data_IF_771406183977
#
_entry.id   IF_771406183977
#
_cell.length_a   1.000
_cell.length_b   1.000
_cell.length_c   1.000
_cell.angle_alpha   90.00
_cell.angle_beta   90.00
_cell.angle_gamma   90.00
#
_symmetry.space_group_name_H-M   'P 1'
#
loop_
_entity.id
_entity.type
_entity.pdbx_description
1 polymer ?
#
# COMPACT_ATOMS: atom_id res chain seq x y z
N UNK A 1 30.04 1.99 -28.49
CA UNK A 1 29.86 2.48 -26.91
C UNK A 1 29.92 3.61 -26.94
N UNK A 2 28.31 4.58 -26.61
CA UNK A 2 28.55 5.39 -26.73
C UNK A 2 28.60 5.85 -24.94
N UNK A 3 30.09 6.92 -24.55
CA UNK A 3 30.02 7.86 -23.59
C UNK A 3 28.83 8.37 -22.76
N UNK A 4 28.86 7.26 -21.75
CA UNK A 4 27.99 7.48 -21.13
C UNK A 4 26.96 8.70 -20.66
N UNK A 5 26.48 10.09 -20.88
CA UNK A 5 26.35 10.96 -21.32
C UNK A 5 26.22 11.72 -19.85
N UNK A 6 26.63 11.54 -18.87
CA UNK A 6 26.63 12.24 -17.37
C UNK A 6 28.16 12.50 -17.22
N UNK A 7 28.37 14.07 -17.43
CA UNK A 7 29.88 14.34 -16.95
C UNK A 7 29.76 14.98 -15.48
N UNK A 8 30.57 14.58 -14.68
CA UNK A 8 30.56 14.86 -13.79
C UNK A 8 31.42 16.27 -13.41
N UNK A 9 31.08 17.47 -12.72
CA UNK A 9 31.52 18.66 -12.84
C UNK A 9 32.25 19.06 -11.57
N UNK A 10 31.85 18.93 -10.31
CA UNK A 10 31.98 18.71 -9.06
C UNK A 10 31.43 18.75 -7.94
N UNK A 11 31.74 19.29 -6.37
CA UNK A 11 30.99 19.51 -5.55
C UNK A 11 30.86 21.20 -4.99
N UNK A 12 28.94 21.56 -5.46
CA UNK A 12 28.60 22.99 -5.02
C UNK A 12 27.82 23.08 -3.36
N UNK A 13 27.42 24.21 -3.13
CA UNK A 13 26.55 24.73 -2.45
C UNK A 13 25.75 25.17 -3.20
N UNK A 14 24.38 25.04 -3.48
CA UNK A 14 22.94 25.72 -4.34
C UNK A 14 22.02 26.05 -3.24
N UNK A 15 21.51 27.03 -3.06
CA UNK A 15 20.20 28.48 -2.45
C UNK A 15 19.07 27.14 -2.38
N UNK A 16 18.55 26.72 -1.84
CA UNK A 16 17.64 25.62 -1.77
C UNK A 16 16.00 26.14 -3.02
N UNK A 17 16.28 27.60 -2.94
CA UNK A 17 15.03 28.01 -3.91
C UNK A 17 15.56 27.86 -5.81
N UNK A 18 16.96 27.35 -5.66
CA UNK A 18 17.52 27.21 -7.30
C UNK A 18 17.29 26.06 -7.74
N UNK A 19 16.79 25.09 -6.56
CA UNK A 19 16.64 23.69 -7.05
C UNK A 19 15.12 23.41 -7.56
N UNK A 20 15.46 22.20 -8.28
CA UNK A 20 13.75 21.77 -9.03
C UNK A 20 13.95 20.64 -9.10
N UNK A 21 13.30 19.67 -8.64
CA UNK A 21 12.82 18.65 -8.41
C UNK A 21 12.56 18.11 -9.87
N UNK A 22 13.17 16.76 -10.03
CA UNK A 22 12.91 15.96 -11.41
C UNK A 22 12.16 14.60 -11.03
N UNK A 23 10.93 14.51 -11.74
CA UNK A 23 9.71 13.48 -11.35
C UNK A 23 9.82 12.70 -12.72
N UNK A 24 9.41 11.28 -12.37
CA UNK A 24 9.79 10.31 -13.00
C UNK A 24 11.35 9.43 -13.50
N UNK A 25 12.05 9.71 -12.40
CA UNK A 25 13.46 9.39 -12.39
C UNK A 25 13.78 8.10 -11.98
N UNK A 26 12.89 7.75 -11.27
CA UNK A 26 12.79 6.49 -10.28
C UNK A 26 12.74 6.87 -8.51
N UNK A 27 12.54 8.35 -8.72
CA UNK A 27 12.25 8.36 -7.02
C UNK A 27 10.99 8.33 -6.48
N UNK A 28 11.08 8.28 -4.70
CA UNK A 28 9.79 7.53 -4.41
C UNK A 28 8.86 8.60 -4.05
N UNK A 29 7.84 7.93 -4.61
CA UNK A 29 6.44 8.80 -3.80
C UNK A 29 6.38 9.75 -3.07
N UNK A 30 5.79 11.08 -3.14
CA UNK A 30 5.94 12.13 -1.89
C UNK A 30 4.84 11.25 -1.08
N UNK A 31 5.31 11.75 0.15
CA UNK A 31 5.16 11.67 1.55
C UNK A 31 4.88 12.91 2.29
N UNK A 32 3.95 13.73 2.11
CA UNK A 32 3.58 14.98 2.98
C UNK A 32 4.25 14.61 4.67
N UNK A 33 3.53 13.48 5.18
CA UNK A 33 4.05 13.38 6.47
C UNK A 33 5.24 13.17 6.88
N UNK A 34 6.54 12.61 5.68
CA UNK A 34 7.64 12.67 5.64
C UNK A 34 8.21 13.70 5.94
N UNK A 35 7.71 14.94 5.09
CA UNK A 35 8.21 15.84 4.55
C UNK A 35 8.06 17.14 6.34
N UNK A 36 6.64 16.77 6.88
CA UNK A 36 6.40 17.36 7.76
C UNK A 36 7.07 17.23 8.75
N UNK A 37 7.78 15.58 9.22
CA UNK A 37 8.31 15.28 10.55
C UNK A 37 9.90 15.80 10.52
N UNK A 38 10.56 15.43 9.02
CA UNK A 38 11.70 16.10 8.59
C UNK A 38 11.80 17.46 8.93
N UNK A 39 11.16 18.73 8.75
CA UNK A 39 10.39 20.17 9.51
C UNK A 39 10.94 20.50 10.87
N UNK A 40 9.92 19.17 11.30
CA UNK A 40 10.06 19.32 12.82
C UNK A 40 11.36 19.19 13.13
N UNK A 41 12.38 18.23 12.97
CA UNK A 41 13.27 18.14 13.32
C UNK A 41 14.45 18.75 12.72
N UNK A 42 14.75 19.15 11.31
CA UNK A 42 15.60 20.47 11.26
C UNK A 42 15.43 21.88 11.78
N UNK A 43 14.14 21.98 12.58
CA UNK A 43 14.05 23.34 13.34
C UNK A 43 14.50 22.99 14.84
N UNK A 44 14.94 21.82 15.22
CA UNK A 44 15.74 21.58 16.78
C UNK A 44 17.27 21.14 16.16
N UNK A 45 17.13 20.54 14.89
CA UNK A 45 18.65 19.85 14.86
C UNK A 45 19.58 20.80 13.72
N UNK A 46 18.94 21.89 12.73
CA UNK A 46 19.53 22.22 11.82
C UNK A 46 19.57 21.01 10.63
N UNK A 47 19.18 21.56 9.68
CA UNK A 47 19.66 20.46 8.39
C UNK A 47 21.20 20.59 8.33
N UNK A 48 21.41 19.34 8.74
CA UNK A 48 23.06 19.04 8.26
C UNK A 48 23.71 18.44 7.30
N UNK A 49 23.70 19.45 6.09
CA UNK A 49 23.40 19.62 4.77
C UNK A 49 24.66 19.59 3.79
N UNK A 50 26.21 19.73 5.12
CA UNK A 50 27.66 19.60 4.88
C UNK A 50 28.11 17.72 4.86
N UNK A 51 27.01 16.83 5.46
CA UNK A 51 28.10 15.66 5.72
C UNK A 51 27.26 15.22 4.35
N UNK A 52 28.24 14.29 3.66
CA UNK A 52 28.10 13.73 2.57
C UNK A 52 27.20 12.56 2.22
N UNK A 53 26.50 12.12 3.41
CA UNK A 53 25.44 11.40 3.36
C UNK A 53 24.07 11.72 3.03
N UNK A 54 24.14 13.57 3.15
CA UNK A 54 22.95 13.94 2.88
C UNK A 54 23.15 15.02 1.69
N UNK A 55 24.38 14.72 0.89
CA UNK A 55 24.41 15.74 -0.71
C UNK A 55 23.32 14.82 -1.44
N UNK A 56 22.71 15.44 -1.90
CA UNK A 56 22.00 15.26 -3.36
C UNK A 56 23.36 15.49 -4.66
N UNK A 57 22.88 14.73 -5.86
CA UNK A 57 23.19 14.52 -6.74
C UNK A 57 22.57 15.68 -8.04
N UNK A 58 22.94 16.93 -8.61
CA UNK A 58 22.47 17.82 -9.64
C UNK A 58 22.80 17.35 -10.46
N UNK A 59 21.92 18.06 -11.13
CA UNK A 59 22.03 18.02 -13.10
C UNK A 59 21.91 19.36 -13.65
N UNK A 60 22.87 20.09 -14.20
CA UNK A 60 22.58 21.21 -15.09
C UNK A 60 22.56 20.50 -16.52
N UNK A 61 22.55 21.52 -17.98
CA UNK A 61 22.40 20.93 -19.08
C UNK A 61 23.64 20.94 -19.57
N UNK A 62 24.04 20.68 -20.39
CA UNK A 62 25.48 20.44 -21.42
C UNK A 62 25.73 21.83 -21.61
N UNK A 63 24.95 22.81 -22.37
CA UNK A 63 24.94 24.51 -22.82
C UNK A 63 25.07 25.00 -21.52
N UNK A 64 24.94 24.60 -20.70
CA UNK A 64 25.36 25.50 -19.68
C UNK A 64 26.76 25.76 -18.50
N UNK A 65 27.13 24.59 -19.13
CA UNK A 65 28.59 24.24 -18.24
C UNK A 65 30.12 25.29 -18.52
N UNK A 66 29.70 26.17 -19.88
CA UNK A 66 30.62 27.56 -19.66
C UNK A 66 30.01 28.81 -18.92
N UNK A 67 29.17 28.82 -18.85
CA UNK A 67 28.05 30.02 -18.03
C UNK A 67 28.28 28.81 -16.26
N UNK A 68 28.29 28.03 -15.97
CA UNK A 68 28.48 27.78 -14.69
C UNK A 68 29.81 27.69 -14.36
N UNK A 69 30.94 27.67 -15.38
CA UNK A 69 32.46 28.52 -15.02
C UNK A 69 32.52 29.59 -14.66
N UNK A 70 32.09 30.09 -15.23
CA UNK A 70 32.47 32.09 -15.45
C UNK A 70 31.06 32.56 -14.15
N UNK A 71 29.90 31.34 -13.82
CA UNK A 71 29.78 32.09 -12.37
C UNK A 71 30.38 31.83 -11.41
N UNK A 72 30.59 30.72 -11.43
CA UNK A 72 31.69 29.90 -10.10
C UNK A 72 32.65 30.54 -9.76
N UNK A 73 33.68 31.65 -11.10
CA UNK A 73 34.54 32.01 -10.85
C UNK A 73 35.78 31.16 -10.62
N UNK A 74 35.85 29.73 -11.26
CA UNK A 74 36.62 29.00 -10.64
C UNK A 74 36.87 27.98 -12.01
N UNK A 75 38.56 27.20 -12.60
CA UNK A 75 37.94 26.60 -13.46
C UNK A 75 38.13 25.68 -12.70
N UNK A 76 37.41 23.97 -13.64
CA UNK A 76 37.34 22.94 -13.22
C UNK A 76 38.92 22.37 -12.64
N UNK A 77 39.40 22.63 -12.95
CA UNK A 77 41.12 22.14 -12.05
C UNK A 77 40.64 22.98 -10.48
N UNK A 78 40.62 24.02 -10.53
CA UNK A 78 40.38 24.44 -9.17
C UNK A 78 39.52 24.30 -8.49
N UNK A 79 38.65 24.07 -9.07
CA UNK A 79 36.34 23.48 -8.06
C UNK A 79 37.16 22.31 -7.36
N UNK A 80 38.15 21.38 -8.20
CA UNK A 80 38.30 19.95 -7.43
C UNK A 80 39.25 20.37 -6.02
N UNK A 81 40.37 21.22 -6.48
CA UNK A 81 41.15 20.75 -5.50
C UNK A 81 40.18 22.09 -4.16
N UNK A 82 39.86 22.84 -4.35
CA UNK A 82 39.02 23.29 -3.57
C UNK A 82 38.12 22.02 -2.52
N UNK A 83 37.56 21.53 -3.43
CA UNK A 83 36.28 20.51 -3.41
C UNK A 83 37.22 19.40 -1.90
N UNK A 84 38.66 19.39 -2.62
CA UNK A 84 39.58 17.94 -2.20
C UNK A 84 40.01 18.31 -0.21
N UNK A 85 40.26 19.42 -0.28
CA UNK A 85 40.28 20.93 1.10
C UNK A 85 39.40 21.00 1.56
N UNK A 86 37.78 20.28 1.29
CA UNK A 86 36.75 20.67 2.14
C UNK A 86 35.95 21.49 2.28
N UNK A 87 36.24 22.28 0.81
CA UNK A 87 35.65 23.92 0.48
C UNK A 87 34.81 23.77 -0.69
N UNK A 88 32.67 23.72 -0.32
CA UNK A 88 32.15 23.66 -1.33
C UNK A 88 32.06 25.12 -1.60
N UNK A 89 32.24 25.68 -3.30
CA UNK A 89 31.67 27.21 -3.46
C UNK A 89 30.26 27.37 -3.89
N UNK A 90 29.88 28.27 -3.31
CA UNK A 90 28.41 28.53 -3.76
C UNK A 90 27.87 28.86 -4.80
N UNK A 91 26.59 28.63 -5.43
CA UNK A 91 26.41 28.86 -6.73
C UNK A 91 25.11 29.27 -6.67
N UNK A 92 24.67 30.42 -6.52
CA UNK A 92 23.77 31.26 -6.48
C UNK A 92 22.48 31.85 -7.32
N UNK A 93 23.24 31.82 -8.50
CA UNK A 93 22.39 32.51 -9.85
C UNK A 93 21.74 31.11 -10.98
N UNK A 94 21.99 29.88 -10.13
CA UNK A 94 21.80 28.86 -11.69
C UNK A 94 20.79 27.75 -11.25
N UNK A 95 19.73 27.31 -12.15
CA UNK A 95 19.13 26.53 -11.47
C UNK A 95 19.81 24.94 -11.83
N UNK A 96 19.03 23.93 -10.79
CA UNK A 96 20.12 22.89 -10.59
C UNK A 96 18.73 21.89 -10.36
N UNK A 97 18.54 21.09 -11.11
CA UNK A 97 17.69 19.80 -11.18
C UNK A 97 18.00 19.11 -10.56
N UNK A 98 17.49 18.22 -9.44
CA UNK A 98 18.03 17.23 -8.88
C UNK A 98 16.94 15.90 -9.01
N UNK A 99 17.25 14.77 -8.50
CA UNK A 99 16.39 13.35 -8.94
C UNK A 99 16.36 12.68 -7.07
N UNK A 100 16.77 13.33 -5.87
CA UNK A 100 17.03 12.73 -5.01
C UNK A 100 16.78 13.33 -3.98
N UNK A 101 16.41 12.88 -2.42
CA UNK A 101 16.16 13.62 -1.19
C UNK A 101 15.20 14.61 -1.12
N UNK A 102 14.52 14.46 -1.99
CA UNK A 102 12.97 15.76 -2.36
C UNK A 102 12.27 15.86 -0.71
N UNK A 103 11.84 14.69 0.21
CA UNK A 103 11.46 15.24 1.35
C UNK A 103 12.18 15.99 2.46
N UNK A 104 13.34 15.98 2.34
CA UNK A 104 14.50 16.65 2.80
C UNK A 104 14.99 17.94 2.21
N UNK A 105 15.00 18.09 1.02
CA UNK A 105 14.89 19.28 0.42
C UNK A 105 13.76 20.32 0.42
N UNK A 106 12.81 19.57 0.67
CA UNK A 106 11.20 20.37 0.31
C UNK A 106 11.31 20.43 1.68
N UNK A 107 11.50 19.93 2.82
CA UNK A 107 11.43 20.11 4.44
C UNK A 107 12.54 21.36 5.01
N UNK A 108 13.68 21.37 4.18
CA UNK A 108 14.76 22.23 4.33
C UNK A 108 13.90 23.69 3.97
N UNK A 109 13.63 23.66 2.63
CA UNK A 109 12.95 24.72 1.89
C UNK A 109 12.08 25.65 2.55
N UNK A 110 11.00 24.88 3.00
CA UNK A 110 9.56 25.38 3.87
C UNK A 110 10.36 25.75 5.12
N UNK A 111 11.50 25.73 5.71
CA UNK A 111 11.47 26.87 6.65
C UNK A 111 12.80 27.69 6.49
N UNK A 112 13.35 27.66 5.41
CA UNK A 112 14.22 28.74 4.74
C UNK A 112 14.46 28.43 3.53
N UNK A 113 13.90 29.11 2.48
CA UNK A 113 14.66 29.12 0.79
C UNK A 113 15.70 29.11 0.75
N UNK A 114 16.49 30.42 1.73
CA UNK A 114 17.87 30.98 1.25
C UNK A 114 19.31 30.12 1.59
N UNK A 115 18.75 29.18 2.34
CA UNK A 115 19.61 28.15 3.16
C UNK A 115 20.21 27.36 1.78
N UNK A 116 21.40 27.17 2.42
CA UNK A 116 22.48 26.10 1.17
C UNK A 116 21.80 24.70 1.13
N UNK A 117 22.11 24.26 0.16
CA UNK A 117 22.41 22.54 0.41
C UNK A 117 23.53 21.86 -0.52
N UNK A 118 24.46 21.13 -0.36
CA UNK A 118 25.48 20.46 -0.66
C UNK A 118 25.08 19.84 -1.93
N UNK A 119 25.62 19.74 -2.97
CA UNK A 119 25.17 18.94 -4.10
C UNK A 119 26.52 18.70 -5.20
N UNK A 120 26.28 17.33 -5.57
CA UNK A 120 27.34 16.57 -6.35
C UNK A 120 26.73 17.04 -7.86
N UNK A 121 27.30 18.13 -8.56
CA UNK A 121 26.93 18.65 -9.26
C UNK A 121 27.58 18.03 -10.69
N UNK A 122 27.05 17.30 -11.72
CA UNK A 122 27.07 16.73 -13.16
C UNK A 122 26.05 17.90 -13.95
N UNK A 123 26.53 17.50 -15.80
CA UNK A 123 26.06 18.12 -16.59
C UNK A 123 25.59 16.42 -17.24
N UNK A 124 24.25 17.43 -18.02
CA UNK A 124 24.39 15.93 -19.17
C UNK A 124 22.77 17.05 -20.16
N UNK A 125 22.21 16.19 -21.42
CA UNK A 125 21.30 16.84 -21.64
C UNK A 125 20.07 16.79 -20.71
N UNK A 126 19.41 18.04 -20.66
CA UNK A 126 18.10 17.56 -19.31
C UNK A 126 17.02 16.67 -19.80
N UNK A 127 16.62 17.16 -21.45
CA UNK A 127 15.53 16.34 -21.82
C UNK A 127 15.82 15.01 -21.44
N UNK A 128 16.90 13.95 -21.13
CA UNK A 128 16.91 12.93 -21.39
C UNK A 128 17.45 12.63 -19.93
N UNK A 129 17.46 13.02 -18.54
CA UNK A 129 17.75 12.86 -17.69
C UNK A 129 16.19 11.54 -17.11
N UNK A 130 15.09 11.86 -17.54
CA UNK A 130 14.09 10.83 -17.58
C UNK A 130 14.38 9.34 -17.69
N UNK A 131 15.25 9.51 -18.83
CA UNK A 131 15.68 8.09 -19.97
C UNK A 131 16.76 7.66 -19.86
N UNK A 132 17.18 8.20 -18.46
CA UNK A 132 18.53 7.57 -18.56
C UNK A 132 19.04 6.66 -17.20
N UNK A 133 19.61 5.39 -17.66
CA UNK A 133 19.52 4.67 -16.75
C UNK A 133 20.82 4.93 -15.52
N UNK A 134 21.72 5.47 -15.61
CA UNK A 134 22.77 5.89 -14.58
C UNK A 134 21.70 6.79 -13.75
N UNK A 135 21.37 7.96 -13.57
CA UNK A 135 21.23 8.54 -13.18
C UNK A 135 19.48 8.24 -12.31
N UNK A 136 18.86 7.34 -12.60
CA UNK A 136 17.51 6.62 -12.95
C UNK A 136 18.48 5.52 -11.35
N UNK A 137 19.34 4.81 -11.77
CA UNK A 137 20.45 4.04 -11.05
C UNK A 137 20.77 4.80 -9.48
N UNK A 138 21.57 6.00 -9.70
CA UNK A 138 21.97 6.95 -8.41
C UNK A 138 20.67 7.14 -7.84
N UNK A 139 19.65 7.55 -8.23
CA UNK A 139 18.38 8.03 -7.57
C UNK A 139 18.19 7.18 -6.36
N UNK A 140 17.48 5.83 -7.32
CA UNK A 140 17.17 4.48 -6.18
C UNK A 140 18.11 4.22 -5.80
N UNK A 141 19.47 4.06 -5.64
CA UNK A 141 20.93 4.03 -4.94
C UNK A 141 20.60 4.65 -3.54
N UNK A 142 20.37 5.68 -3.73
CA UNK A 142 20.71 7.15 -2.82
C UNK A 142 19.52 7.01 -1.68
N UNK A 143 18.34 5.94 -2.17
CA UNK A 143 17.57 5.77 -0.50
C UNK A 143 17.14 5.10 0.27
N UNK A 144 18.13 5.25 1.21
CA UNK A 144 18.67 4.69 2.66
C UNK A 144 17.69 4.62 3.79
N UNK A 145 16.97 5.92 4.16
CA UNK A 145 16.74 6.49 5.05
C UNK A 145 15.19 5.43 5.68
N UNK A 146 14.63 4.90 4.93
CA UNK A 146 13.29 4.65 5.07
C UNK A 146 13.13 2.98 4.64
N UNK A 147 12.33 2.45 4.77
CA UNK A 147 12.42 1.04 3.79
C UNK A 147 11.42 1.46 2.83
N UNK A 148 11.86 0.51 1.72
CA UNK A 148 10.91 0.93 0.20
C UNK A 148 9.44 -0.27 0.86
N UNK A 149 8.14 0.51 -0.18
CA UNK A 149 7.08 -0.03 0.60
C UNK A 149 7.30 -1.58 -0.39
N UNK A 150 6.34 -2.60 0.26
CA UNK A 150 6.38 -3.87 -0.94
C UNK A 150 5.93 -3.29 -2.53
N UNK A 151 4.90 -2.05 -2.23
CA UNK A 151 4.56 -1.85 -4.02
C UNK A 151 5.33 -1.25 -4.48
N UNK A 152 6.26 -0.64 -4.28
CA UNK A 152 7.43 -0.03 -4.91
C UNK A 152 8.72 -1.13 -5.32
N UNK A 153 8.88 -1.97 -4.39
CA UNK A 153 9.92 -2.86 -4.35
C UNK A 153 9.03 -3.77 -5.72
N UNK A 154 8.04 -4.47 -5.56
CA UNK A 154 7.26 -5.04 -6.52
C UNK A 154 6.99 -4.14 -8.39
N UNK A 155 6.63 -3.05 -8.10
CA UNK A 155 7.10 -2.47 -9.50
C UNK A 155 8.20 -2.41 -9.87
N UNK A 156 9.16 -2.14 -9.32
CA UNK A 156 10.57 -2.12 -9.51
C UNK A 156 10.63 -3.63 -10.16
N UNK A 157 10.55 -4.50 -9.35
CA UNK A 157 10.99 -6.04 -9.92
C UNK A 157 10.17 -6.13 -11.25
N UNK A 158 9.09 -5.56 -11.38
CA UNK A 158 8.08 -6.41 -12.87
C UNK A 158 9.07 -4.93 -13.93
N UNK A 159 9.35 -4.44 -14.08
CA UNK A 159 10.60 -3.32 -14.71
C UNK A 159 11.54 -3.48 -15.23
N UNK A 160 12.03 -4.68 -14.36
CA UNK A 160 13.64 -5.60 -14.27
C UNK A 160 13.40 -6.77 -14.86
N UNK A 161 14.12 -6.89 -15.67
CA UNK A 161 14.94 -8.31 -16.08
C UNK A 161 14.54 -9.12 -14.89
N UNK A 162 14.13 -10.45 -15.00
CA UNK A 162 14.58 -11.23 -13.60
C UNK A 162 16.19 -11.47 -13.54
N UNK A 163 16.98 -11.65 -14.69
CA UNK A 163 18.54 -11.95 -14.68
C UNK A 163 19.34 -10.90 -14.51
N UNK A 164 18.50 -9.19 -14.57
CA UNK A 164 19.45 -8.10 -13.94
C UNK A 164 20.24 -7.85 -12.66
N UNK A 165 20.64 -7.31 -12.62
CA UNK A 165 21.65 -7.06 -11.90
C UNK A 165 20.81 -6.03 -10.42
N UNK A 166 19.87 -5.06 -11.24
CA UNK A 166 19.28 -4.25 -10.22
C UNK A 166 18.02 -5.35 -9.78
N UNK A 167 17.39 -6.19 -10.59
CA UNK A 167 16.47 -7.21 -9.90
C UNK A 167 16.76 -7.79 -8.70
N UNK A 168 18.06 -8.46 -8.89
CA UNK A 168 19.12 -9.16 -8.02
C UNK A 168 18.66 -8.16 -6.34
N UNK A 169 19.01 -6.82 -6.78
CA UNK A 169 19.05 -5.55 -5.94
C UNK A 169 17.96 -5.43 -5.07
N UNK A 170 16.70 -4.99 -5.81
CA UNK A 170 15.39 -4.79 -5.55
C UNK A 170 14.79 -6.22 -4.94
N UNK A 171 15.45 -7.42 -5.29
CA UNK A 171 14.60 -8.58 -4.32
C UNK A 171 15.28 -8.55 -3.11
N UNK A 172 16.86 -8.26 -2.98
CA UNK A 172 17.44 -8.67 -1.92
C UNK A 172 16.94 -7.73 -0.54
N UNK A 173 15.75 -6.63 -0.79
CA UNK A 173 15.35 -5.43 -0.21
C UNK A 173 13.81 -6.31 0.79
N UNK A 174 13.44 -7.15 -0.02
CA UNK A 174 12.49 -8.35 0.42
C UNK A 174 13.22 -8.99 1.33
N UNK A 175 12.45 -8.84 2.95
CA UNK A 175 12.67 -10.33 3.55
C UNK A 175 12.76 -11.39 2.80
N UNK A 176 13.31 -12.29 3.35
CA UNK A 176 12.94 -14.09 2.98
C UNK A 176 11.48 -14.26 2.94
N UNK A 177 10.76 -14.18 3.92
CA UNK A 177 9.21 -14.60 3.63
C UNK A 177 8.25 -13.97 2.63
N UNK A 178 8.81 -12.45 2.14
CA UNK A 178 8.48 -11.74 1.26
C UNK A 178 8.68 -12.24 -0.18
N UNK A 179 9.71 -12.55 -0.30
CA UNK A 179 10.66 -12.98 -1.19
C UNK A 179 9.60 -14.65 -1.79
N UNK A 180 9.28 -15.50 -1.22
CA UNK A 180 9.20 -16.81 -1.03
C UNK A 180 7.13 -15.91 -2.06
N UNK A 181 6.52 -15.32 -1.10
CA UNK A 181 5.47 -14.55 -0.72
C UNK A 181 5.20 -14.36 -2.85
N UNK A 182 5.66 -13.35 -3.37
CA UNK A 182 6.63 -12.86 -4.57
C UNK A 182 6.29 -13.76 -5.59
N UNK A 183 7.56 -14.69 -5.35
CA UNK A 183 7.77 -16.21 -5.90
C UNK A 183 6.63 -16.85 -6.08
N UNK A 184 5.58 -16.62 -5.28
CA UNK A 184 4.12 -17.69 -5.59
C UNK A 184 3.45 -16.60 -6.34
N UNK A 185 3.61 -15.33 -6.65
CA UNK A 185 2.62 -14.58 -7.06
C UNK A 185 2.97 -14.44 -8.45
N UNK A 186 4.06 -14.66 -8.97
CA UNK A 186 4.33 -14.46 -10.15
C UNK A 186 4.44 -15.85 -10.60
N UNK A 187 4.28 -16.93 -10.23
CA UNK A 187 4.04 -18.49 -10.74
C UNK A 187 2.26 -18.29 -11.33
N UNK A 188 1.56 -17.79 -10.56
CA UNK A 188 0.48 -17.93 -10.31
C UNK A 188 -0.08 -16.92 -11.98
N UNK A 189 -0.33 -16.68 -13.15
CA UNK A 189 -0.17 -15.86 -14.24
C UNK A 189 -1.72 -15.38 -13.59
N UNK A 190 -2.85 -15.94 -13.16
CA UNK A 190 -3.83 -14.39 -13.32
C UNK A 190 -3.71 -13.66 -12.09
N UNK A 191 -2.99 -14.33 -10.87
CA UNK A 191 -2.24 -13.23 -9.78
C UNK A 191 -1.75 -12.12 -10.37
N UNK A 192 -0.80 -12.39 -10.82
CA UNK A 192 0.27 -11.29 -11.09
C UNK A 192 -0.38 -10.48 -12.18
N UNK A 193 -1.45 -11.10 -13.07
CA UNK A 193 -1.87 -9.66 -14.01
C UNK A 193 -3.18 -8.96 -13.45
N UNK A 194 -3.96 -10.03 -12.67
CA UNK A 194 -4.42 -8.86 -11.74
C UNK A 194 -3.51 -7.68 -10.91
N UNK A 195 -2.44 -7.89 -10.35
CA UNK A 195 -1.22 -7.27 -9.41
C UNK A 195 -1.02 -6.20 -10.20
N UNK A 196 -0.46 -6.45 -11.51
CA UNK A 196 0.52 -5.91 -12.55
C UNK A 196 -0.74 -4.73 -13.23
N UNK A 197 -1.91 -5.25 -13.60
CA UNK A 197 -2.79 -4.01 -13.29
C UNK A 197 -2.68 -2.46 -12.42
N UNK A 198 -2.36 -2.99 -10.73
CA UNK A 198 -1.57 -2.02 -10.12
C UNK A 198 -0.80 -0.77 -9.99
N UNK A 199 0.40 -1.10 -10.67
CA UNK A 199 1.60 -0.79 -11.28
C UNK A 199 1.36 0.95 -11.99
N UNK A 200 0.05 1.06 -12.72
CA UNK A 200 -0.30 2.04 -13.42
C UNK A 200 -0.95 3.39 -12.23
N UNK A 201 -1.00 2.54 -11.12
CA UNK A 201 -1.95 3.64 -9.69
C UNK A 201 -0.65 3.48 -8.88
N UNK A 202 0.19 4.14 -8.92
CA UNK A 202 0.98 3.97 -7.94
C UNK A 202 0.95 4.42 -6.17
N UNK A 203 0.07 5.28 -6.40
CA UNK A 203 -0.10 6.01 -5.23
C UNK A 203 -1.40 4.90 -4.59
N UNK A 204 -2.00 3.84 -4.90
CA UNK A 204 -2.34 2.23 -4.46
C UNK A 204 -1.85 1.73 -4.20
N UNK A 205 -0.41 0.98 -5.16
CA UNK A 205 0.12 0.10 -4.93
C UNK A 205 1.32 0.70 -3.84
N UNK A 206 1.53 1.85 -3.86
CA UNK A 206 2.19 1.52 -2.50
C UNK A 206 1.80 1.41 -1.43
N UNK A 207 0.51 1.04 -0.75
CA UNK A 207 -0.08 0.35 0.27
C UNK A 207 0.07 -0.93 0.16
N UNK A 208 0.83 -1.77 -0.75
CA UNK A 208 1.18 -3.17 -0.99
C UNK A 208 1.48 -3.54 0.08
N UNK A 209 1.07 -5.15 0.79
CA UNK A 209 1.52 -5.20 1.91
C UNK A 209 2.10 -6.64 1.49
N UNK A 210 2.85 -7.39 0.86
CA UNK A 210 3.46 -8.76 0.61
C UNK A 210 3.30 -9.77 1.56
N UNK A 211 3.61 -9.04 2.73
CA UNK A 211 3.57 -10.08 3.65
C UNK A 211 2.12 -10.66 4.66
N UNK A 212 0.70 -10.21 3.99
CA UNK A 212 -0.24 -10.40 4.37
C UNK A 212 -0.39 -11.68 3.33
N UNK A 213 -0.39 -11.55 2.50
CA UNK A 213 -0.19 -12.56 1.19
C UNK A 213 0.22 -14.10 1.88
N UNK A 214 0.61 -14.17 2.59
CA UNK A 214 0.82 -15.43 3.10
C UNK A 214 -0.29 -16.44 3.55
N UNK A 215 -0.93 -16.31 4.37
CA UNK A 215 -2.56 -16.53 4.45
C UNK A 215 -3.05 -16.77 3.69
N UNK A 216 -3.89 -16.02 2.38
CA UNK A 216 -4.10 -15.98 1.41
C UNK A 216 -3.64 -17.49 0.48
N UNK A 217 -2.44 -17.59 0.45
CA UNK A 217 -1.60 -18.66 -0.20
C UNK A 217 -2.08 -19.91 0.81
N UNK A 218 -1.73 -19.82 2.24
CA UNK A 218 -2.20 -20.50 3.15
C UNK A 218 -3.82 -21.91 3.09
N UNK A 219 -4.07 -20.28 2.91
CA UNK A 219 -6.27 -20.99 3.04
C UNK A 219 -6.91 -20.88 1.63
N UNK A 220 -6.07 -20.41 0.49
CA UNK A 220 -5.97 -20.39 -1.08
C UNK A 220 -7.29 -20.05 -1.50
N UNK A 221 -7.07 -18.22 -0.80
CA UNK A 221 -8.33 -17.59 -1.46
C UNK A 221 -7.63 -17.01 -2.55
N UNK A 222 -7.22 -17.51 -3.70
CA UNK A 222 -6.78 -16.53 -4.73
C UNK A 222 -8.21 -16.37 -5.06
N UNK A 223 -9.33 -16.49 -5.50
CA UNK A 223 -10.07 -15.58 -6.75
C UNK A 223 -10.53 -14.40 -6.08
N UNK A 224 -10.53 -14.42 -4.45
CA UNK A 224 -11.16 -13.38 -3.71
C UNK A 224 -9.94 -11.98 -3.70
N UNK A 225 -9.26 -12.77 -3.62
CA UNK A 225 -7.50 -11.73 -3.77
C UNK A 225 -7.45 -11.06 -5.45
N UNK A 226 -7.92 -11.93 -6.38
CA UNK A 226 -7.63 -11.45 -7.59
C UNK A 226 -8.94 -10.33 -8.07
N UNK A 227 -10.43 -10.85 -7.58
CA UNK A 227 -11.11 -10.33 -7.73
C UNK A 227 -11.17 -8.87 -7.05
N UNK A 228 -10.71 -8.89 -5.24
CA UNK A 228 -10.25 -7.45 -4.80
C UNK A 228 -9.30 -6.53 -5.66
N UNK A 229 -8.35 -7.15 -6.45
CA UNK A 229 -7.56 -6.32 -6.83
C UNK A 229 -7.95 -5.56 -8.04
N UNK A 230 -8.81 -6.40 -8.79
CA UNK A 230 -9.58 -6.05 -10.51
C UNK A 230 -10.55 -5.31 -10.09
N UNK A 231 -11.43 -4.86 -8.57
CA UNK A 231 -11.88 -4.32 -8.20
C UNK A 231 -11.39 -2.57 -8.44
N UNK A 232 -10.56 -2.80 -7.22
CA UNK A 232 -9.33 -1.78 -7.29
C UNK A 232 -9.30 -0.95 -8.25
N UNK A 233 -8.26 -1.64 -9.51
CA UNK A 233 -7.57 -1.58 -10.28
C UNK A 233 -9.07 -0.94 -11.50
N UNK A 234 -10.33 -1.66 -11.76
CA UNK A 234 -11.61 -0.99 -12.01
C UNK A 234 -12.24 0.76 -11.71
N UNK A 235 -11.93 0.28 -10.08
CA UNK A 235 -13.02 1.88 -9.82
C UNK A 235 -11.85 3.16 -9.88
N UNK A 236 -10.66 2.94 -9.95
CA UNK A 236 -9.75 3.86 -9.91
C UNK A 236 -9.48 4.26 -11.26
N UNK A 237 -8.95 3.41 -12.10
CA UNK A 237 -9.31 3.68 -13.43
C UNK A 237 -10.98 4.57 -14.23
N UNK A 238 -11.80 4.11 -13.57
CA UNK A 238 -13.58 4.90 -13.63
C UNK A 238 -13.29 5.75 -13.07
N UNK A 239 -12.81 6.58 -12.12
CA UNK A 239 -12.29 7.98 -11.51
C UNK A 239 -11.68 8.73 -12.60
N UNK A 240 -10.69 7.90 -12.70
CA UNK A 240 -9.57 8.52 -13.89
C UNK A 240 -9.65 8.72 -15.41
N UNK A 241 -10.57 7.89 -15.67
CA UNK A 241 -10.88 7.87 -16.91
C UNK A 241 -10.26 7.40 -17.86
N UNK A 242 -9.51 6.39 -17.49
CA UNK A 242 -8.37 5.25 -18.05
C UNK A 242 -6.71 6.47 -18.17
N UNK A 243 -7.26 7.25 -18.36
CA UNK A 243 -5.82 8.14 -18.63
C UNK A 243 -4.34 7.93 -17.68
N UNK A 244 -3.89 7.94 -18.08
CA UNK A 244 -2.34 7.41 -17.67
C UNK A 244 -1.75 8.58 -16.98
N UNK A 245 -1.99 9.66 -17.28
CA UNK A 245 -1.33 10.72 -16.78
C UNK A 245 -2.41 11.29 -14.99
N UNK A 246 -3.63 10.93 -15.22
CA UNK A 246 -4.40 11.16 -14.38
C UNK A 246 -4.01 10.05 -13.22
N UNK A 247 -3.91 8.60 -13.95
CA UNK A 247 -3.25 7.58 -12.98
C UNK A 247 -1.87 7.97 -12.13
N UNK A 248 -1.26 7.94 -12.70
CA UNK A 248 -0.16 8.37 -12.50
C UNK A 248 0.34 9.68 -11.13
N UNK A 249 -0.34 10.82 -11.52
CA UNK A 249 -1.16 11.35 -10.93
C UNK A 249 -1.07 11.41 -9.11
N UNK A 250 -1.80 9.77 -8.94
CA UNK A 250 -2.67 9.61 -7.70
C UNK A 250 -1.70 9.33 -6.79
N UNK A 251 -1.63 10.24 -5.42
CA UNK A 251 -0.19 9.87 -4.78
C UNK A 251 -0.88 9.45 -3.70
N UNK A 252 -0.16 9.20 -2.89
CA UNK A 252 -0.55 8.47 -1.36
C UNK A 252 -1.46 9.26 -0.66
N UNK A 253 -1.41 10.55 -0.17
CA UNK A 253 -2.57 10.91 0.32
C UNK A 253 -3.71 11.26 -0.46
N UNK A 254 -3.75 11.04 -1.30
CA UNK A 254 -5.56 10.88 -2.06
C UNK A 254 -5.80 9.66 -1.76
N UNK A 255 -5.06 8.69 -2.19
CA UNK A 255 -6.06 7.05 -1.55
C UNK A 255 -6.23 7.30 0.22
N UNK A 256 -4.80 7.89 1.10
CA UNK A 256 -5.14 7.84 2.33
C UNK A 256 -6.91 8.31 2.70
N UNK A 257 -7.15 9.63 1.70
CA UNK A 257 -8.15 10.73 1.92
C UNK A 257 -9.81 10.32 1.38
N UNK A 258 -9.33 9.03 0.71
CA UNK A 258 -10.27 8.64 0.12
C UNK A 258 -11.05 7.00 0.08
N UNK A 259 -9.65 6.18 0.04
CA UNK A 259 -9.86 4.74 0.63
C UNK A 259 -10.47 4.15 1.78
N UNK A 260 -11.71 3.48 1.54
CA UNK A 260 -12.56 2.96 2.62
C UNK A 260 -14.45 4.03 2.58
N UNK A 261 -14.00 5.15 2.13
CA UNK A 261 -15.53 5.89 1.86
C UNK A 261 -16.74 5.31 0.94
N UNK A 262 -17.32 5.27 1.85
CA UNK A 262 -18.89 5.03 1.05
C UNK A 262 -19.92 6.33 0.40
N UNK A 263 -19.80 6.94 -0.78
CA UNK A 263 -20.62 8.02 -1.00
C UNK A 263 -21.69 7.79 -1.02
N UNK A 264 -22.03 6.79 -1.83
CA UNK A 264 -23.55 6.03 -2.46
C UNK A 264 -24.09 6.03 -0.49
N UNK A 265 -23.73 5.39 0.50
CA UNK A 265 -24.16 5.53 1.31
C UNK A 265 -24.06 5.81 2.54
N UNK A 266 -23.40 7.29 2.40
CA UNK A 266 -23.24 8.14 3.52
C UNK A 266 -22.50 9.71 3.34
N UNK A 267 -23.77 10.20 3.58
CA UNK A 267 -24.07 12.11 3.42
C UNK A 267 -22.81 12.30 4.01
N UNK A 268 -22.11 11.90 5.49
CA UNK A 268 -20.49 12.79 5.96
C UNK A 268 -19.60 12.44 4.85
N UNK A 269 -19.42 10.89 4.13
CA UNK A 269 -18.56 10.61 3.20
C UNK A 269 -18.34 11.34 2.16
N UNK A 270 -20.01 12.10 1.32
CA UNK A 270 -20.12 12.33 0.08
C UNK A 270 -19.16 14.16 0.70
N UNK A 271 -20.25 14.96 1.68
CA UNK A 271 -19.23 15.95 2.14
C UNK A 271 -17.93 15.86 2.07
N UNK A 272 -17.34 14.78 2.94
CA UNK A 272 -15.58 14.60 2.78
C UNK A 272 -15.60 14.84 2.21
N UNK A 273 -15.32 14.14 0.88
CA UNK A 273 -15.12 14.02 -0.64
C UNK A 273 -14.97 15.25 -1.29
N UNK A 274 -15.95 16.32 -1.04
CA UNK A 274 -16.65 17.10 -1.62
C UNK A 274 -15.29 18.30 -0.82
N UNK A 275 -15.03 18.46 0.04
CA UNK A 275 -14.47 19.13 1.14
C UNK A 275 -12.79 19.21 1.12
N UNK A 276 -12.20 17.43 0.30
CA UNK A 276 -11.25 17.09 0.18
C UNK A 276 -10.72 17.63 -1.25
N UNK A 277 -11.99 17.65 -2.26
CA UNK A 277 -11.18 17.85 -3.99
C UNK A 277 -11.35 19.76 -3.71
N UNK A 278 -12.29 20.77 -2.73
CA UNK A 278 -12.05 21.71 -2.56
C UNK A 278 -10.92 22.25 -2.02
N UNK A 279 -10.44 21.47 -1.04
CA UNK A 279 -9.39 22.04 -0.17
C UNK A 279 -8.13 21.58 -1.08
N UNK A 280 -8.03 20.75 -2.31
CA UNK A 280 -7.16 20.82 -3.05
C UNK A 280 -6.10 19.31 -2.34
N UNK A 281 -6.94 18.78 -1.29
CA UNK A 281 -5.94 17.40 -0.78
C UNK A 281 -5.81 16.42 -1.33
N UNK A 282 -7.06 16.21 -2.47
CA UNK A 282 -6.49 15.16 -3.31
C UNK A 282 -6.44 15.63 -4.70
N UNK A 283 -5.59 14.93 -5.35
CA UNK A 283 -4.77 15.13 -6.77
C UNK A 283 -4.46 16.54 -6.84
N UNK A 284 -3.33 16.58 -6.23
CA UNK A 284 -2.87 17.99 -5.69
C UNK A 284 -2.44 18.66 -6.83
N UNK A 285 -2.18 17.74 -8.08
CA UNK A 285 -1.16 17.93 -9.28
C UNK A 285 -2.28 18.74 -10.47
N UNK A 286 -3.16 17.95 -9.95
CA UNK A 286 -4.32 18.40 -11.42
C UNK A 286 -4.83 19.64 -10.95
N UNK A 287 -4.50 20.60 -11.81
CA UNK A 287 -4.98 22.32 -11.13
C UNK A 287 -6.16 22.89 -12.34
N UNK A 288 -6.22 22.30 -13.65
CA UNK A 288 -7.78 22.49 -14.37
C UNK A 288 -9.00 22.27 -13.37
N UNK A 289 -9.39 23.29 -13.07
CA UNK A 289 -10.93 23.44 -12.53
C UNK A 289 -11.94 22.04 -13.23
N UNK A 290 -11.72 21.93 -14.61
CA UNK A 290 -13.11 21.03 -14.91
C UNK A 290 -12.77 19.70 -15.15
N UNK A 291 -11.11 19.02 -15.30
CA UNK A 291 -11.00 18.05 -14.49
C UNK A 291 -11.28 17.55 -13.11
N UNK A 292 -11.12 18.54 -12.50
CA UNK A 292 -10.81 18.45 -10.93
C UNK A 292 -12.50 17.94 -10.63
N UNK A 293 -13.52 18.95 -11.15
CA UNK A 293 -15.13 18.90 -10.93
C UNK A 293 -15.39 17.56 -11.73
N UNK A 294 -14.97 16.66 -12.50
CA UNK A 294 -15.18 15.71 -13.27
C UNK A 294 -14.93 14.64 -12.26
N UNK A 295 -13.71 14.66 -12.15
CA UNK A 295 -12.86 13.43 -11.18
C UNK A 295 -14.05 13.34 -9.82
N UNK A 296 -13.88 14.63 -9.32
CA UNK A 296 -15.09 14.27 -8.09
C UNK A 296 -16.18 13.98 -8.23
N UNK A 297 -17.29 13.94 -9.67
CA UNK A 297 -18.10 13.92 -9.94
C UNK A 297 -18.11 12.25 -9.76
N UNK A 298 -17.75 11.46 -10.58
CA UNK A 298 -17.26 10.43 -10.68
C UNK A 298 -16.29 9.40 -8.83
N UNK A 299 -15.84 10.01 -8.20
CA UNK A 299 -15.76 9.78 -7.09
C UNK A 299 -16.90 9.67 -6.11
N UNK A 300 -17.46 10.94 -6.38
CA UNK A 300 -19.28 10.57 -5.46
C UNK A 300 -20.34 9.85 -6.36
N UNK A 301 -20.13 9.68 -7.41
CA UNK A 301 -21.10 8.55 -7.71
C UNK A 301 -20.71 6.95 -7.62
N UNK A 302 -19.76 6.81 -6.98
CA UNK A 302 -19.76 5.65 -6.65
C UNK A 302 -20.18 4.86 -5.94
N UNK A 303 -20.84 3.76 -6.08
CA UNK A 303 -21.81 2.46 -5.37
C UNK A 303 -21.43 1.76 -4.76
N UNK A 304 -20.10 1.92 -4.62
CA UNK A 304 -19.25 0.64 -3.61
C UNK A 304 -18.81 1.20 -2.79
N UNK A 305 -18.18 1.02 -1.77
CA UNK A 305 -16.66 1.14 -0.94
C UNK A 305 -15.82 1.97 -1.53
N UNK A 306 -15.34 2.96 -1.74
CA UNK A 306 -13.65 3.17 -2.43
C UNK A 306 -12.97 2.06 -2.00
N UNK A 307 -12.47 1.33 -3.07
CA UNK A 307 -11.56 0.22 -2.46
C UNK A 307 -10.41 0.47 -2.67
N UNK A 308 -9.41 0.02 -1.55
CA UNK A 308 -8.04 0.30 -2.15
C UNK A 308 -7.19 -1.04 -1.32
N UNK A 309 -6.21 -1.31 -1.45
CA UNK A 309 -5.29 -2.43 -0.84
C UNK A 309 -5.62 -2.55 0.97
N UNK A 310 -5.44 -1.62 1.54
CA UNK A 310 -5.48 -1.65 2.86
C UNK A 310 -6.79 -1.97 3.41
N UNK A 311 -7.55 -1.54 2.68
CA UNK A 311 -9.26 -2.52 2.91
C UNK A 311 -9.52 -3.53 1.70
N UNK A 312 -8.65 -3.71 1.34
CA UNK A 312 -8.76 -5.23 0.73
C UNK A 312 -8.05 -5.94 1.69
N UNK A 313 -6.87 -5.54 2.14
CA UNK A 313 -5.71 -6.79 2.81
C UNK A 313 -6.61 -6.56 4.18
N UNK A 314 -7.14 -5.98 4.86
CA UNK A 314 -8.02 -5.85 6.00
C UNK A 314 -9.10 -7.18 6.08
N UNK A 315 -9.61 -6.65 4.88
CA UNK A 315 -11.13 -7.88 4.17
C UNK A 315 -10.81 -8.91 4.42
N UNK A 316 -9.24 -9.56 4.06
CA UNK A 316 -8.51 -10.70 3.48
C UNK A 316 -8.17 -10.91 5.09
N UNK A 317 -7.99 -10.30 5.85
CA UNK A 317 -8.26 -10.99 7.04
C UNK A 317 -8.97 -11.46 7.71
N UNK A 318 -9.84 -11.44 7.70
CA UNK A 318 -11.36 -11.89 8.18
C UNK A 318 -11.96 -13.10 7.25
N UNK A 319 -12.03 -13.06 5.65
CA UNK A 319 -11.87 -13.75 5.00
C UNK A 319 -11.07 -15.08 5.33
N UNK A 320 -9.49 -15.11 5.90
CA UNK A 320 -9.06 -15.85 6.41
C UNK A 320 -9.45 -16.80 7.34
N UNK A 321 -9.83 -16.27 8.33
CA UNK A 321 -10.60 -16.98 9.29
C UNK A 321 -11.80 -17.64 8.71
N UNK A 322 -12.77 -17.50 7.95
CA UNK A 322 -13.69 -18.08 7.19
C UNK A 322 -13.47 -19.13 6.69
N UNK A 323 -12.24 -18.86 5.98
CA UNK A 323 -11.33 -20.07 5.09
C UNK A 323 -10.85 -21.15 6.22
N UNK A 324 -10.30 -20.70 6.92
CA UNK A 324 -9.92 -22.35 8.08
C UNK A 324 -11.06 -22.84 8.98
N UNK A 325 -12.22 -22.28 8.75
CA UNK A 325 -13.45 -23.00 9.31
C UNK A 325 -13.57 -23.87 8.22
N UNK A 326 -13.94 -23.62 7.07
CA UNK A 326 -14.73 -23.97 6.26
C UNK A 326 -13.17 -25.48 5.70
N UNK A 327 -12.11 -24.76 5.49
CA UNK A 327 -11.17 -26.24 5.12
C UNK A 327 -11.16 -26.98 6.20
N UNK A 328 -11.52 -26.87 7.80
CA UNK A 328 -11.62 -28.11 8.67
C UNK A 328 -13.06 -28.50 8.83
N UNK A 329 -14.11 -27.61 8.73
CA UNK A 329 -15.15 -28.14 8.94
C UNK A 329 -16.26 -28.66 8.06
N UNK A 330 -15.73 -28.43 6.43
CA UNK A 330 -17.04 -28.56 5.25
C UNK A 330 -16.02 -28.96 4.50
N UNK A 331 -14.89 -28.80 4.47
CA UNK A 331 -14.47 -29.97 3.19
C UNK A 331 -13.83 -31.15 3.48
N UNK A 332 -13.89 -31.98 2.78
CA UNK A 332 -13.80 -33.32 3.51
C UNK A 332 -11.56 -33.88 3.44
N UNK A 333 -11.34 -34.53 3.74
CA UNK A 333 -9.85 -34.20 3.78
C UNK A 333 -9.12 -35.17 2.48
N UNK A 334 -9.91 -36.08 2.20
CA UNK A 334 -9.79 -36.20 0.69
C UNK A 334 -9.76 -35.47 -0.35
N UNK A 335 -10.84 -34.67 -0.48
CA UNK A 335 -11.04 -33.61 -1.29
C UNK A 335 -9.69 -32.10 -0.76
N UNK A 336 -9.64 -32.30 0.30
CA UNK A 336 -8.11 -31.26 1.05
C UNK A 336 -7.29 -31.61 0.63
N UNK A 337 -6.61 -32.65 0.14
CA UNK A 337 -5.13 -33.36 -0.63
C UNK A 337 -5.60 -33.17 -2.11
N UNK A 338 -6.40 -33.39 -2.40
CA UNK A 338 -6.94 -32.99 -4.12
C UNK A 338 -6.65 -31.71 -4.32
N UNK A 339 -7.07 -30.47 -3.59
CA UNK A 339 -6.87 -29.58 -3.67
C UNK A 339 -5.45 -28.82 -3.49
N UNK A 340 -4.71 -29.24 -2.76
CA UNK A 340 -3.04 -29.67 -2.66
C UNK A 340 -2.47 -29.92 -3.83
N UNK A 341 -2.72 -30.94 -4.28
CA UNK A 341 -2.10 -31.95 -5.59
C UNK A 341 -2.19 -30.82 -6.89
N UNK A 342 -3.29 -30.60 -7.17
CA UNK A 342 -4.24 -29.97 -8.35
C UNK A 342 -4.07 -28.06 -8.21
N UNK A 343 -3.01 -27.64 -6.97
CA UNK A 343 -3.41 -26.30 -7.03
C UNK A 343 -4.70 -25.72 -6.85
N UNK A 344 -6.02 -26.42 -6.17
CA UNK A 344 -6.91 -25.45 -6.89
C UNK A 344 -7.64 -24.93 -5.32
N UNK A 345 -7.40 -23.64 -5.68
CA UNK A 345 -8.44 -21.98 -4.77
C UNK A 345 -9.80 -23.63 -3.62
N UNK A 346 -9.85 -22.19 -2.81
CA UNK A 346 -10.89 -22.62 -1.85
C UNK A 346 -12.51 -22.96 -3.14
N UNK A 347 -12.88 -22.02 -3.81
CA UNK A 347 -13.74 -21.59 -4.66
C UNK A 347 -13.81 -23.21 -5.37
N UNK A 348 -12.47 -23.40 -6.19
CA UNK A 348 -12.76 -24.30 -7.43
C UNK A 348 -12.64 -25.31 -6.34
N UNK A 349 -12.01 -25.86 -5.33
CA UNK A 349 -12.32 -27.10 -4.75
C UNK A 349 -13.77 -27.18 -4.69
N UNK A 350 -14.52 -26.47 -3.52
CA UNK A 350 -16.06 -26.34 -3.39
C UNK A 350 -16.90 -26.71 -4.35
N UNK A 351 -16.83 -26.14 -5.72
CA UNK A 351 -17.18 -26.45 -6.72
C UNK A 351 -16.59 -27.36 -7.42
N UNK A 352 -16.18 -28.32 -7.34
CA UNK A 352 -15.73 -29.46 -7.60
C UNK A 352 -16.46 -31.03 -7.07
N UNK A 353 -17.52 -30.23 -6.02
CA UNK A 353 -17.71 -31.42 -5.61
C UNK A 353 -19.82 -31.22 -4.72
N UNK A 354 -19.54 -29.65 -5.09
CA UNK A 354 -21.38 -28.84 -4.97
C UNK A 354 -22.16 -29.66 -6.01
N UNK A 355 -22.99 -29.75 -5.62
CA UNK A 355 -24.12 -30.57 -6.45
C UNK A 355 -25.61 -29.22 -6.11
N UNK A 356 -26.01 -28.82 -7.56
CA UNK A 356 -27.01 -28.03 -7.18
C UNK A 356 -28.21 -28.44 -6.67
N UNK A 357 -29.11 -28.65 -5.52
CA UNK A 357 -30.61 -29.21 -4.99
C UNK A 357 -31.61 -28.73 -6.23
N UNK A 358 -32.02 -30.02 -6.61
CA UNK A 358 -33.31 -30.09 -6.93
C UNK A 358 -34.27 -29.55 -6.14
N UNK A 359 -34.17 -28.64 -4.29
CA UNK A 359 -34.69 -28.30 -4.14
C UNK A 359 -34.97 -26.57 -4.03
N UNK A 360 -35.95 -26.29 -3.52
CA UNK A 360 -36.05 -24.33 -3.63
C UNK A 360 -34.67 -23.57 -3.05
N UNK A 361 -33.97 -22.75 -3.28
CA UNK A 361 -32.59 -22.49 -2.64
C UNK A 361 -32.98 -21.47 -1.90
N UNK A 362 -32.23 -20.98 -0.49
CA UNK A 362 -32.58 -20.59 0.75
C UNK A 362 -31.51 -19.76 0.94
N UNK A 363 -31.85 -18.55 1.62
CA UNK A 363 -30.46 -18.06 1.77
C UNK A 363 -30.82 -17.23 3.27
N UNK A 364 -29.91 -17.27 3.83
CA UNK A 364 -30.18 -16.12 5.45
C UNK A 364 -29.57 -14.65 5.23
N UNK A 365 -30.89 -13.97 5.56
CA UNK A 365 -30.70 -12.66 5.47
C UNK A 365 -30.73 -12.12 7.35
N UNK A 366 -30.97 -12.83 7.55
CA UNK A 366 -30.71 -12.41 9.34
C UNK A 366 -30.35 -13.61 10.01
N UNK A 367 -29.46 -13.53 11.00
CA UNK A 367 -29.34 -14.73 12.28
C UNK A 367 -30.24 -15.76 12.22
N UNK A 368 -30.36 -17.21 11.55
CA UNK A 368 -31.11 -17.83 12.05
C UNK A 368 -32.55 -17.74 10.86
N UNK A 369 -32.52 -16.65 10.33
CA UNK A 369 -33.88 -16.30 9.58
C UNK A 369 -33.39 -16.68 7.71
N UNK A 370 -33.78 -17.56 7.00
CA UNK A 370 -34.04 -17.78 6.16
C UNK A 370 -35.28 -17.49 5.19
N UNK A 371 -34.91 -17.38 3.98
CA UNK A 371 -35.80 -16.81 2.73
C UNK A 371 -35.24 -17.46 1.27
N UNK A 372 -36.61 -18.09 0.68
CA UNK A 372 -36.56 -18.55 -0.44
C UNK A 372 -36.04 -17.43 -1.56
N UNK A 373 -35.26 -18.06 -2.29
CA UNK A 373 -34.45 -17.24 -3.22
C UNK A 373 -35.11 -17.59 -4.32
N UNK A 374 -35.75 -17.36 -5.71
CA UNK A 374 -35.71 -17.07 -7.13
C UNK A 374 -34.76 -16.84 -7.90
N UNK A 375 -34.85 -18.10 -8.59
CA UNK A 375 -33.79 -18.34 -9.82
C UNK A 375 -32.77 -20.08 -9.78
N UNK A 376 -32.15 -20.23 -10.60
CA UNK A 376 -31.04 -21.65 -10.12
C UNK A 376 -30.13 -21.18 -9.49
N UNK A 377 -29.95 -22.78 -8.72
CA UNK A 377 -28.95 -22.45 -7.76
C UNK A 377 -28.02 -21.79 -8.55
N UNK A 378 -26.56 -20.88 -7.37
CA UNK A 378 -25.80 -20.33 -8.18
C UNK A 378 -24.90 -20.33 -6.75
N UNK A 379 -23.85 -21.12 -7.36
CA UNK A 379 -22.55 -21.27 -6.20
C UNK A 379 -21.75 -19.85 -5.78
N UNK A 380 -21.71 -18.84 -6.62
CA UNK A 380 -21.43 -17.85 -5.94
C UNK A 380 -22.17 -17.21 -4.81
N UNK A 381 -23.78 -17.57 -4.81
CA UNK A 381 -24.68 -17.33 -3.63
C UNK A 381 -23.91 -17.98 -2.75
N UNK A 382 -24.50 -19.64 -3.09
CA UNK A 382 -24.13 -20.44 -1.54
C UNK A 382 -22.83 -20.07 -0.82
N UNK A 383 -21.85 -20.02 -1.95
CA UNK A 383 -20.14 -19.46 -1.43
C UNK A 383 -20.53 -18.37 -0.82
N UNK A 384 -20.89 -17.42 -1.04
CA UNK A 384 -21.01 -15.87 -0.30
C UNK A 384 -21.54 -16.54 1.40
N UNK A 385 -22.87 -17.06 1.09
CA UNK A 385 -23.50 -17.54 2.28
C UNK A 385 -22.41 -18.26 3.26
N UNK A 386 -21.94 -18.87 2.86
CA UNK A 386 -20.85 -20.09 3.72
C UNK A 386 -20.16 -19.38 4.31
N UNK A 387 -19.60 -18.53 3.58
CA UNK A 387 -18.32 -17.39 4.18
C UNK A 387 -18.79 -16.79 5.45
N UNK A 388 -19.61 -15.83 4.89
CA UNK A 388 -20.70 -15.06 5.76
C UNK A 388 -21.20 -16.08 7.23
N UNK A 389 -21.64 -17.19 6.65
CA UNK A 389 -22.28 -17.99 8.42
C UNK A 389 -20.94 -18.16 8.83
N UNK A 390 -19.61 -19.03 8.44
CA UNK A 390 -18.42 -19.33 9.13
C UNK A 390 -18.01 -17.61 9.83
N UNK A 391 -17.77 -16.71 8.95
CA UNK A 391 -17.92 -15.14 9.81
C UNK A 391 -18.63 -14.96 11.11
N UNK A 392 -19.75 -14.86 11.03
CA UNK A 392 -21.20 -14.73 11.93
C UNK A 392 -20.69 -15.41 13.09
N UNK A 393 -20.35 -16.84 13.03
CA UNK A 393 -20.24 -17.83 13.62
C UNK A 393 -19.12 -18.21 14.32
N UNK A 394 -17.72 -17.50 14.05
CA UNK A 394 -16.04 -17.63 14.05
C UNK A 394 -15.69 -18.02 15.63
N UNK A 395 -16.70 -17.06 16.61
CA UNK A 395 -16.54 -17.51 18.19
C UNK A 395 -16.40 -19.00 18.25
N UNK A 396 -17.57 -19.65 18.00
CA UNK A 396 -17.90 -20.80 18.31
C UNK A 396 -17.47 -22.20 17.33
N UNK A 397 -16.93 -21.71 16.12
CA UNK A 397 -16.61 -22.46 14.99
C UNK A 397 -14.66 -22.65 15.35
N UNK A 398 -14.16 -21.32 15.74
CA UNK A 398 -12.82 -21.53 15.84
C UNK A 398 -12.62 -21.06 17.30
N UNK A 399 -12.22 -22.54 18.04
CA UNK A 399 -11.43 -22.59 19.20
C UNK A 399 -10.31 -21.96 18.65
N UNK A 400 -9.92 -20.99 20.07
CA UNK A 400 -8.48 -20.47 20.13
C UNK A 400 -7.57 -21.98 20.62
N UNK A 401 -6.62 -22.28 19.04
CA UNK A 401 -5.59 -23.70 20.44
C UNK A 401 -4.63 -22.80 20.72
N UNK A 402 -4.52 -23.47 22.03
CA UNK A 402 -3.19 -22.00 22.89
C UNK A 402 -2.05 -22.56 22.28
N UNK A 403 -1.57 -21.85 21.46
CA UNK A 403 0.18 -22.17 20.65
C UNK A 403 0.32 -20.61 21.27
N UNK A 404 1.98 -21.13 21.83
CA UNK A 404 2.35 -20.16 22.60
C UNK A 404 2.73 -18.53 22.20
N UNK A 405 2.74 -17.40 23.11
CA UNK A 405 3.38 -16.15 23.52
C UNK A 405 2.93 -16.03 22.02
N UNK A 406 0.95 -15.26 21.78
CA UNK A 406 0.41 -14.17 21.86
C UNK A 406 0.93 -13.14 22.62
N UNK A 407 2.11 -12.27 21.90
CA UNK A 407 2.30 -10.69 22.33
C UNK A 407 1.00 -10.36 21.66
N UNK A 408 0.48 -9.94 22.87
CA UNK A 408 -1.32 -9.07 23.10
C UNK A 408 -1.13 -8.10 21.61
N UNK A 409 -1.53 -8.62 20.72
CA UNK A 409 -1.97 -7.64 19.46
C UNK A 409 -3.54 -6.98 20.07
N UNK A 410 -3.52 -6.13 21.20
CA UNK A 410 -4.94 -5.59 21.31
C UNK A 410 -5.32 -4.84 19.85
N UNK A 411 -6.48 -5.73 19.55
CA UNK A 411 -7.74 -4.71 18.65
C UNK A 411 -7.64 -4.05 19.30
N UNK A 412 -7.41 -2.27 19.37
CA UNK A 412 -7.53 -1.19 19.88
C UNK A 412 -8.76 -0.94 18.45
N UNK A 413 -9.50 -1.42 18.68
CA UNK A 413 -10.78 -0.73 17.99
C UNK A 413 -10.77 0.45 18.66
N UNK A 414 -10.14 1.55 18.15
CA UNK A 414 -10.05 2.93 18.17
C UNK A 414 -11.58 3.63 17.75
N UNK A 415 -12.49 3.25 18.56
CA UNK A 415 -14.21 3.92 18.42
C UNK A 415 -13.56 5.27 18.66
N UNK A 416 -14.14 6.26 17.70
CA UNK A 416 -13.74 8.04 17.81
C UNK A 416 -14.30 7.81 19.69
N UNK A 417 -13.05 8.90 20.14
CA UNK A 417 -13.53 9.46 21.78
C UNK A 417 -14.66 11.22 21.89
N UNK A 418 -15.85 10.81 21.50
CA UNK A 418 -16.10 12.30 21.88
C UNK A 418 -17.62 11.99 22.37
N UNK A 419 -17.52 12.33 23.82
CA UNK A 419 -19.14 12.27 24.49
C UNK A 419 -19.32 11.17 25.40
N UNK A 420 -18.90 11.39 26.68
CA UNK A 420 -18.77 10.70 28.23
C UNK A 420 -20.26 10.26 28.60
N UNK A 421 -20.81 9.19 29.32
CA UNK A 421 -21.52 9.06 30.20
C UNK A 421 -23.11 8.84 29.76
N UNK A 422 -23.66 7.49 29.64
CA UNK A 422 -25.02 7.44 30.05
C UNK A 422 -25.20 5.90 29.97
N UNK A 423 -24.74 4.75 29.19
CA UNK A 423 -25.32 3.84 29.21
C UNK A 423 -24.16 1.81 29.74
N UNK A 424 -23.77 2.00 30.74
CA UNK A 424 -22.92 1.33 31.37
C UNK A 424 -23.77 0.28 32.25
N UNK A 425 -24.83 0.82 32.42
CA UNK A 425 -25.63 0.27 33.44
C UNK A 425 -26.44 -0.49 33.65
N UNK A 426 -26.46 -1.24 32.99
CA UNK A 426 -27.89 -2.24 32.29
C UNK A 426 -27.48 -3.43 31.79
N UNK A 427 -26.04 -4.00 31.77
CA UNK A 427 -26.39 -5.35 31.42
C UNK A 427 -25.03 -6.27 33.15
N UNK A 428 -26.06 -6.70 33.90
CA UNK A 428 -25.65 -7.18 34.59
C UNK A 428 -27.08 -8.59 34.74
N UNK A 429 -26.59 -9.54 34.28
CA UNK A 429 -27.05 -10.96 34.38
C UNK A 429 -26.70 -11.50 35.47
N UNK A 430 -27.28 -12.06 36.29
CA UNK A 430 -27.18 -12.84 37.53
C UNK A 430 -25.92 -14.31 37.26
N UNK A 431 -25.35 -13.90 37.94
CA UNK A 431 -23.91 -16.02 38.20
C UNK A 431 -25.45 -16.61 38.83
N UNK A 432 -25.42 -17.54 37.96
CA UNK A 432 -25.59 -19.18 38.69
C UNK A 432 -24.72 -19.79 39.30
N UNK A 433 -25.21 -20.12 40.20
CA UNK A 433 -24.18 -20.99 41.75
C UNK A 433 -24.50 -22.50 41.11
N UNK A 434 -23.86 -23.20 40.78
CA UNK A 434 -24.08 -24.75 41.48
C UNK A 434 -23.88 -25.06 42.70
N UNK A 435 -24.68 -25.92 43.18
CA UNK A 435 -24.79 -26.40 44.74
C UNK A 435 -25.00 -27.94 44.20
N UNK A 436 -24.41 -28.80 44.19
CA UNK A 436 -24.21 -30.33 44.20
C UNK A 436 -25.02 -30.61 45.91
N UNK A 437 -26.11 -31.26 45.83
CA UNK A 437 -26.20 -31.95 47.02
C UNK A 437 -26.73 -33.03 46.66
N UNK A 438 -26.08 -34.36 47.27
CA UNK A 438 -26.33 -35.86 47.12
C UNK A 438 -27.05 -36.34 48.65
N UNK A 439 -28.17 -36.87 48.01
CA UNK A 439 -28.58 -38.34 49.18
C UNK A 439 -29.39 -38.85 48.48
N UNK A 440 -29.18 -40.16 49.00
CA UNK A 440 -29.73 -41.52 48.63
C UNK A 440 -30.13 -42.22 49.42
N UNK A 441 -31.31 -42.84 49.27
CA UNK A 441 -31.77 -43.99 50.23
C UNK A 441 -31.79 -45.01 49.75
N UNK A 442 -31.18 -46.27 50.46
CA UNK A 442 -30.74 -47.23 50.57
C UNK A 442 -32.24 -48.02 51.00
N UNK A 443 -32.72 -49.04 50.26
CA UNK A 443 -33.55 -50.17 51.48
C UNK A 443 -33.83 -51.14 50.39
N UNK A 444 -32.77 -52.34 50.95
CA UNK A 444 -33.00 -53.46 50.01
C UNK A 444 -34.43 -54.50 51.07
N UNK A 445 -34.63 -55.63 50.60
CA UNK A 445 -35.04 -57.19 50.91
C UNK A 445 -36.23 -56.75 52.16
N UNK A 446 -37.30 -57.45 51.65
CA UNK A 446 -38.13 -58.90 52.15
C UNK A 446 -38.81 -59.79 51.05
N UNK A 447 -38.71 -60.88 51.18
CA UNK A 447 -40.01 -61.79 50.91
C UNK A 447 -41.48 -61.55 50.20
N UNK A 448 -41.65 -62.53 49.23
CA UNK A 448 -42.09 -63.63 48.93
C UNK A 448 -42.51 -63.88 47.58
#
# INVERSE_FOLDING_TARGET
MEKSGVGYLGVVQVPLRQMQFVEEVGERLHDTRQTERLQALFQNTAADHENCRHWVDGYIDNTEVSSFVNKLGLSRHELKQHNLDGNYPRLDDQVVCFTQGRHRIEAASNINPYDLWTVRLSCMSLSQIQTNQIVKSRTEQYQHETPDSDGRIYSKLRQYGDRGFEFHEWHQRLSKKKQYIFRRITQLCPMVEALDLLIQLPGVLDFLQLGCYGTVFDNRLFEECITGWNLISAEWSRFTLGSRLLQSSIDRDTVVALEGRAPAASEADREWIHQAFTSGQVWPRITDPQQRCELESRVQSTTVIIPGLRWLQGNLLYLNIAARIIWKLIIPEKEGRKAERKKLSLQQILQSYWVASESKSCVEIQEGVFQPVYGPASFNLAYNQLMLAALRQFPYLSKPEPKGKFTRLELRITLPQEGSSSWISQLRYPARSRHCESTIPASRMDDM
#
